data_IF_843526609844
#
_entry.id   IF_843526609844
#
_cell.length_a   1.000
_cell.length_b   1.000
_cell.length_c   1.000
_cell.angle_alpha   90.00
_cell.angle_beta   90.00
_cell.angle_gamma   90.00
#
_symmetry.space_group_name_H-M   'P 1'
#
loop_
_entity.id
_entity.type
_entity.pdbx_description
1 polymer ?
#
# COMPACT_ATOMS: atom_id res chain seq x y z
N UNK A 1 -8.87 -43.37 11.76
CA UNK A 1 -7.64 -43.23 12.76
C UNK A 1 -8.11 -41.48 13.12
N UNK A 2 -8.41 -41.34 14.26
CA UNK A 2 -9.06 -40.26 14.75
C UNK A 2 -7.86 -39.24 15.74
N UNK A 3 -6.89 -38.42 15.25
CA UNK A 3 -6.29 -37.93 16.45
C UNK A 3 -6.77 -37.03 16.78
N UNK A 4 -6.66 -37.10 18.13
CA UNK A 4 -7.44 -36.18 19.31
C UNK A 4 -6.55 -35.31 19.44
N UNK A 5 -6.66 -34.03 19.25
CA UNK A 5 -5.70 -33.10 19.61
C UNK A 5 -6.29 -31.96 21.03
N UNK A 6 -5.24 -32.28 21.79
CA UNK A 6 -5.32 -31.74 23.15
C UNK A 6 -6.21 -30.47 23.33
N UNK A 7 -7.79 -30.19 24.21
CA UNK A 7 -8.17 -28.90 23.81
C UNK A 7 -7.49 -27.65 24.75
N UNK A 8 -7.42 -26.85 24.05
CA UNK A 8 -6.29 -25.68 25.02
C UNK A 8 -7.43 -25.09 26.13
N UNK A 9 -6.82 -25.07 27.17
CA UNK A 9 -7.97 -24.52 28.62
C UNK A 9 -8.31 -23.26 28.30
N UNK A 10 -9.30 -22.78 27.60
CA UNK A 10 -9.76 -21.48 27.78
C UNK A 10 -11.20 -22.13 26.86
N UNK A 11 -12.21 -21.15 28.47
CA UNK A 11 -13.89 -20.97 28.45
C UNK A 11 -14.22 -20.40 27.67
N UNK A 12 -15.00 -20.81 26.67
CA UNK A 12 -16.14 -20.57 26.02
C UNK A 12 -16.92 -19.16 26.82
N UNK A 13 -17.48 -17.89 26.08
CA UNK A 13 -18.38 -17.89 26.72
C UNK A 13 -19.38 -18.40 27.48
N UNK A 14 -20.10 -19.81 26.50
CA UNK A 14 -20.92 -20.34 26.92
C UNK A 14 -21.08 -21.30 28.02
N UNK A 15 -19.74 -21.31 28.56
CA UNK A 15 -19.20 -22.43 28.99
C UNK A 15 -19.20 -21.95 30.78
N UNK A 16 -19.09 -20.10 30.97
CA UNK A 16 -19.42 -19.67 32.14
C UNK A 16 -20.53 -19.53 32.57
N UNK A 17 -21.98 -19.52 31.80
CA UNK A 17 -22.87 -19.43 32.11
C UNK A 17 -23.48 -20.53 32.49
N UNK A 18 -22.97 -21.87 32.49
CA UNK A 18 -23.78 -23.25 32.47
C UNK A 18 -23.48 -23.55 33.83
N UNK A 19 -22.22 -23.37 34.11
CA UNK A 19 -21.84 -24.00 35.61
C UNK A 19 -22.60 -22.89 36.54
N UNK A 20 -22.50 -21.55 36.70
CA UNK A 20 -23.65 -21.47 37.78
C UNK A 20 -24.94 -21.55 37.99
N UNK A 21 -25.52 -21.72 36.67
CA UNK A 21 -27.35 -21.90 36.90
C UNK A 21 -27.17 -23.34 37.52
N UNK A 22 -26.79 -24.35 37.33
CA UNK A 22 -26.51 -25.58 37.77
C UNK A 22 -26.59 -25.47 39.53
N UNK A 23 -26.24 -24.63 40.22
CA UNK A 23 -25.89 -24.77 41.60
C UNK A 23 -27.42 -23.43 42.15
N UNK A 24 -28.29 -23.70 41.91
CA UNK A 24 -28.89 -22.11 41.99
C UNK A 24 -30.85 -23.52 42.21
N UNK A 25 -30.42 -24.67 41.94
CA UNK A 25 -32.06 -25.57 41.90
C UNK A 25 -32.17 -26.55 42.99
N UNK A 26 -33.06 -25.52 44.38
CA UNK A 26 -34.12 -26.90 44.86
C UNK A 26 -33.40 -27.18 46.33
N UNK A 27 -33.33 -26.44 47.18
CA UNK A 27 -34.02 -27.48 48.31
C UNK A 27 -34.40 -26.50 49.68
N UNK A 28 -35.40 -27.20 50.37
CA UNK A 28 -36.28 -26.65 51.64
C UNK A 28 -35.39 -26.58 52.64
N UNK A 29 -36.22 -25.54 53.70
CA UNK A 29 -35.39 -25.07 55.11
C UNK A 29 -35.28 -25.69 55.89
N UNK A 30 -34.18 -26.66 56.35
CA UNK A 30 -34.03 -26.76 57.69
C UNK A 30 -32.82 -26.36 58.77
N UNK A 31 -33.77 -26.03 60.04
CA UNK A 31 -33.22 -25.42 60.85
C UNK A 31 -32.11 -25.66 61.45
N UNK A 32 -30.90 -24.60 61.76
CA UNK A 32 -29.19 -24.67 61.78
C UNK A 32 -28.97 -24.52 63.24
N UNK A 33 -29.00 -25.44 64.14
CA UNK A 33 -28.36 -25.39 65.44
C UNK A 33 -26.71 -24.89 65.05
N UNK A 34 -26.35 -23.90 65.95
CA UNK A 34 -25.39 -22.85 66.40
C UNK A 34 -24.34 -23.44 66.90
N UNK A 35 -23.47 -23.95 66.29
CA UNK A 35 -22.00 -24.33 66.72
C UNK A 35 -20.66 -23.64 65.98
N UNK A 36 -19.97 -23.14 66.61
CA UNK A 36 -18.67 -22.43 66.74
C UNK A 36 -18.05 -22.42 65.67
N UNK A 37 -18.07 -21.40 64.72
CA UNK A 37 -17.45 -21.04 64.05
C UNK A 37 -15.86 -21.79 63.81
N UNK A 38 -15.96 -23.08 62.54
CA UNK A 38 -15.13 -23.15 61.58
C UNK A 38 -14.96 -21.80 60.27
N UNK A 39 -14.63 -21.06 60.24
CA UNK A 39 -14.25 -20.09 59.32
C UNK A 39 -13.43 -20.90 58.41
N UNK A 40 -14.48 -21.55 56.84
CA UNK A 40 -13.62 -22.04 56.12
C UNK A 40 -13.42 -20.97 55.73
N UNK A 41 -12.16 -20.65 55.53
CA UNK A 41 -11.32 -19.81 54.42
C UNK A 41 -11.90 -20.04 53.02
N UNK A 42 -13.27 -19.62 52.41
CA UNK A 42 -13.77 -19.38 51.01
C UNK A 42 -12.29 -19.01 50.21
N UNK A 43 -11.71 -19.97 49.22
CA UNK A 43 -10.85 -20.14 48.39
C UNK A 43 -11.02 -18.81 47.70
N UNK A 44 -10.41 -17.83 48.08
CA UNK A 44 -10.53 -16.88 47.19
C UNK A 44 -10.39 -16.70 45.84
N UNK A 45 -11.71 -16.74 44.91
CA UNK A 45 -10.71 -17.41 43.56
C UNK A 45 -9.50 -16.12 43.26
N UNK A 46 -8.85 -16.75 41.86
CA UNK A 46 -7.32 -16.19 41.61
C UNK A 46 -7.95 -15.28 41.19
N UNK A 47 -7.73 -13.79 40.74
CA UNK A 47 -7.70 -12.89 39.57
C UNK A 47 -7.84 -13.49 38.43
N UNK A 48 -9.16 -13.03 37.70
CA UNK A 48 -8.48 -13.46 36.11
C UNK A 48 -8.82 -12.32 35.41
N UNK A 49 -8.28 -12.13 34.88
CA UNK A 49 -8.21 -10.52 33.43
C UNK A 49 -9.07 -10.40 32.50
N UNK A 50 -10.47 -10.70 32.87
CA UNK A 50 -11.62 -10.19 32.08
C UNK A 50 -12.68 -9.25 32.46
N UNK A 51 -12.43 -8.57 31.07
CA UNK A 51 -13.18 -7.16 31.41
C UNK A 51 -14.62 -7.45 31.88
N UNK A 52 -15.53 -8.15 31.40
CA UNK A 52 -16.96 -8.19 31.50
C UNK A 52 -17.48 -9.16 32.42
N UNK A 53 -16.55 -9.67 33.58
CA UNK A 53 -16.76 -10.73 34.95
C UNK A 53 -16.64 -10.24 36.10
N UNK A 54 -17.73 -10.02 37.02
CA UNK A 54 -17.25 -9.21 38.35
C UNK A 54 -16.67 -10.11 38.74
N UNK A 55 -16.07 -9.76 39.72
CA UNK A 55 -14.85 -10.56 40.15
C UNK A 55 -14.87 -9.54 41.94
N UNK A 56 -14.58 -10.17 43.04
CA UNK A 56 -14.33 -9.68 44.24
C UNK A 56 -12.99 -8.78 44.24
N UNK A 57 -12.68 -8.54 43.22
CA UNK A 57 -11.48 -7.42 43.32
C UNK A 57 -11.52 -6.11 43.01
N UNK A 58 -11.22 -5.08 43.50
CA UNK A 58 -11.63 -3.65 43.17
C UNK A 58 -10.96 -3.39 41.74
N UNK A 59 -11.66 -2.32 40.76
CA UNK A 59 -11.56 -2.05 39.76
C UNK A 59 -10.15 -2.32 39.04
N UNK A 60 -9.35 -1.24 40.31
CA UNK A 60 -7.69 -1.20 39.73
C UNK A 60 -6.94 -2.05 40.44
N UNK A 61 -7.50 -3.11 41.05
CA UNK A 61 -6.60 -4.37 41.25
C UNK A 61 -5.51 -5.39 40.06
N UNK A 62 -4.31 -5.01 40.48
CA UNK A 62 -3.37 -5.46 39.68
C UNK A 62 -2.71 -6.96 40.26
N UNK A 63 -2.65 -8.12 39.86
CA UNK A 63 -1.56 -9.02 41.10
C UNK A 63 -0.42 -9.00 40.82
N UNK A 64 0.28 -8.72 42.06
CA UNK A 64 1.94 -8.30 42.24
C UNK A 64 2.64 -9.38 41.99
N UNK A 65 2.14 -10.28 42.31
CA UNK A 65 3.35 -11.70 42.07
C UNK A 65 3.05 -12.36 40.23
N UNK A 66 2.18 -12.27 39.76
CA UNK A 66 1.89 -13.06 38.60
C UNK A 66 2.21 -11.69 37.67
N UNK A 67 2.39 -10.39 37.87
CA UNK A 67 2.29 -9.36 36.74
C UNK A 67 3.31 -9.35 36.04
N UNK A 68 4.77 -9.75 36.70
CA UNK A 68 5.81 -10.02 35.26
C UNK A 68 5.63 -11.38 34.68
N UNK A 69 5.61 -12.02 35.27
CA UNK A 69 5.40 -13.34 34.28
C UNK A 69 4.38 -12.85 33.03
N UNK A 70 3.74 -12.35 32.75
CA UNK A 70 2.90 -12.13 31.51
C UNK A 70 3.36 -11.27 30.64
N UNK A 71 5.12 -10.99 31.09
CA UNK A 71 5.58 -9.47 30.22
C UNK A 71 6.45 -10.70 28.69
N UNK A 72 6.07 -10.23 27.85
CA UNK A 72 6.99 -10.74 26.71
C UNK A 72 7.23 -10.01 25.85
N UNK A 73 8.47 -10.02 25.68
CA UNK A 73 9.43 -9.65 24.88
C UNK A 73 9.42 -10.16 23.05
N UNK A 74 9.30 -8.88 22.83
CA UNK A 74 9.21 -8.99 21.03
C UNK A 74 8.19 -10.22 20.10
N UNK A 75 7.15 -10.99 20.96
CA UNK A 75 6.27 -11.87 21.23
C UNK A 75 5.95 -11.89 19.28
N UNK A 76 5.99 -10.56 18.58
CA UNK A 76 5.36 -10.14 17.25
C UNK A 76 6.78 -10.27 15.98
N UNK A 77 7.84 -10.48 16.59
CA UNK A 77 9.42 -10.13 15.96
C UNK A 77 9.18 -11.25 14.65
N UNK A 78 8.46 -10.88 13.62
CA UNK A 78 8.93 -11.48 12.18
C UNK A 78 10.76 -11.19 11.89
N UNK A 79 11.12 -12.19 11.39
CA UNK A 79 12.27 -11.92 11.33
C UNK A 79 12.98 -11.74 9.68
N UNK A 80 13.42 -10.45 8.96
CA UNK A 80 13.49 -10.23 7.58
C UNK A 80 14.42 -11.12 7.32
N UNK A 81 13.75 -11.86 5.86
CA UNK A 81 14.68 -12.37 5.40
C UNK A 81 15.28 -11.73 4.13
N UNK A 82 16.31 -11.51 3.38
CA UNK A 82 17.38 -10.65 2.96
C UNK A 82 17.08 -10.75 1.99
N UNK A 83 16.37 -11.64 1.02
CA UNK A 83 15.51 -11.49 -0.22
C UNK A 83 14.46 -11.29 -0.53
N UNK A 84 13.59 -11.21 0.51
CA UNK A 84 12.39 -10.56 0.55
C UNK A 84 12.25 -9.00 1.04
N UNK A 85 13.08 -8.55 1.76
CA UNK A 85 13.52 -7.34 2.02
C UNK A 85 14.10 -6.89 0.49
N UNK A 86 15.13 -7.07 -0.19
CA UNK A 86 15.13 -6.79 -1.14
C UNK A 86 14.30 -6.65 -2.30
N UNK A 87 13.35 -7.74 -2.19
CA UNK A 87 12.23 -7.44 -3.27
C UNK A 87 11.37 -6.70 -2.55
N UNK A 88 11.21 -6.38 -1.77
CA UNK A 88 10.35 -5.11 -1.46
C UNK A 88 10.84 -3.76 -1.37
N UNK A 89 12.29 -3.52 -1.28
CA UNK A 89 13.07 -2.35 -1.84
C UNK A 89 12.93 -2.05 -3.12
N UNK A 90 12.35 -2.73 -4.16
CA UNK A 90 12.23 -2.34 -5.41
C UNK A 90 11.57 -1.79 -5.79
N UNK A 91 10.28 -1.63 -4.98
CA UNK A 91 8.99 -0.66 -5.05
C UNK A 91 9.66 1.11 -4.85
N UNK A 92 10.84 1.09 -3.75
CA UNK A 92 11.43 2.63 -3.69
C UNK A 92 12.16 2.32 -4.61
N UNK A 93 13.06 1.52 -5.48
CA UNK A 93 13.83 1.54 -6.38
C UNK A 93 12.92 2.35 -8.19
N UNK A 94 12.01 1.63 -7.82
CA UNK A 94 10.95 1.81 -9.48
C UNK A 94 10.37 2.95 -9.21
N UNK A 95 9.93 3.66 -8.19
CA UNK A 95 9.92 5.10 -7.63
C UNK A 95 10.89 6.41 -8.07
N UNK A 96 11.92 5.82 -7.84
CA UNK A 96 13.22 6.82 -7.64
C UNK A 96 13.28 6.40 -9.10
N UNK A 97 13.53 5.27 -9.62
CA UNK A 97 13.98 5.48 -11.46
C UNK A 97 12.76 5.93 -11.90
N UNK A 98 11.50 6.13 -12.11
CA UNK A 98 10.47 6.87 -12.63
C UNK A 98 10.32 8.25 -12.17
N UNK A 99 11.15 8.66 -10.89
CA UNK A 99 11.24 10.34 -11.21
C UNK A 99 12.77 10.54 -11.86
N UNK A 100 13.54 9.80 -11.47
CA UNK A 100 14.67 10.08 -13.03
C UNK A 100 14.59 10.39 -14.11
N UNK A 101 13.83 9.04 -14.72
CA UNK A 101 13.38 9.14 -15.89
C UNK A 101 12.89 10.45 -16.47
N UNK A 102 11.85 10.89 -14.95
CA UNK A 102 11.22 12.15 -15.61
C UNK A 102 12.15 13.26 -16.31
N UNK A 103 13.22 13.33 -14.86
CA UNK A 103 14.11 14.83 -14.69
C UNK A 103 15.37 14.22 -16.27
N UNK A 104 15.68 12.93 -16.86
CA UNK A 104 16.19 12.63 -17.87
C UNK A 104 15.72 13.15 -19.19
N UNK A 105 13.95 12.69 -18.91
CA UNK A 105 13.59 13.30 -20.22
C UNK A 105 12.95 15.11 -20.57
N UNK A 106 12.96 15.65 -19.41
CA UNK A 106 13.04 16.80 -19.15
C UNK A 106 14.59 17.70 -19.48
N UNK A 107 15.40 17.04 -19.23
CA UNK A 107 16.86 17.82 -19.63
C UNK A 107 16.80 17.55 -20.70
N UNK A 108 16.37 16.23 -21.60
CA UNK A 108 16.77 15.94 -23.26
C UNK A 108 16.01 16.78 -23.45
N UNK A 109 14.34 17.18 -23.28
CA UNK A 109 13.60 18.14 -23.92
C UNK A 109 14.21 19.72 -24.00
N UNK A 110 15.13 20.13 -22.85
CA UNK A 110 15.30 20.96 -22.52
C UNK A 110 16.37 21.54 -23.38
N UNK A 111 17.26 20.57 -23.08
CA UNK A 111 18.70 20.90 -24.56
C UNK A 111 18.35 20.78 -25.88
N UNK A 112 16.76 20.51 -26.42
CA UNK A 112 16.69 20.09 -27.55
C UNK A 112 17.29 19.06 -28.31
N UNK A 113 17.43 17.63 -27.66
CA UNK A 113 17.98 16.65 -28.39
C UNK A 113 16.88 15.69 -28.53
N UNK A 114 15.86 15.97 -27.91
CA UNK A 114 14.79 15.12 -28.21
C UNK A 114 13.44 15.35 -28.26
N UNK A 115 12.54 15.45 -29.47
CA UNK A 115 11.37 16.19 -29.40
C UNK A 115 10.24 15.44 -28.28
N UNK A 116 9.50 16.64 -27.69
CA UNK A 116 9.17 16.57 -26.30
C UNK A 116 7.23 15.47 -26.91
N UNK A 117 6.90 15.84 -28.02
CA UNK A 117 5.99 14.97 -28.72
C UNK A 117 6.65 13.63 -29.23
N UNK A 118 7.14 13.17 -28.99
CA UNK A 118 8.11 11.82 -29.26
C UNK A 118 8.47 11.22 -27.90
N UNK A 119 8.39 11.93 -26.71
CA UNK A 119 8.57 11.54 -25.27
C UNK A 119 7.02 10.77 -25.05
N UNK A 120 6.35 11.93 -25.01
CA UNK A 120 4.98 11.59 -24.42
C UNK A 120 3.65 10.96 -25.99
N UNK A 121 4.22 10.60 -26.90
CA UNK A 121 3.72 9.65 -27.80
C UNK A 121 3.75 8.10 -27.37
N UNK A 122 5.31 7.97 -27.38
CA UNK A 122 6.12 6.71 -26.84
C UNK A 122 4.90 6.38 -25.31
N UNK A 123 4.86 7.26 -24.40
CA UNK A 123 4.92 6.77 -22.91
C UNK A 123 3.30 6.47 -23.13
N UNK A 124 2.76 7.67 -23.87
CA UNK A 124 1.36 6.91 -24.10
C UNK A 124 0.71 5.80 -24.21
N UNK A 125 1.67 5.57 -26.00
CA UNK A 125 1.20 4.07 -26.61
C UNK A 125 1.92 3.03 -25.48
N UNK A 126 3.61 3.45 -24.62
CA UNK A 126 3.39 2.21 -23.35
C UNK A 126 2.38 1.82 -22.18
N UNK A 127 1.45 3.22 -22.33
CA UNK A 127 0.55 3.58 -20.74
C UNK A 127 -0.68 2.51 -21.74
N UNK A 128 -0.82 2.73 -23.26
CA UNK A 128 -2.29 2.25 -23.98
C UNK A 128 -1.55 0.71 -23.85
N UNK A 129 -0.75 0.30 -24.01
CA UNK A 129 -0.31 -1.09 -24.58
C UNK A 129 0.01 -1.94 -22.86
N UNK A 130 0.30 -1.17 -21.75
CA UNK A 130 0.40 -1.83 -20.86
C UNK A 130 -1.21 -1.88 -19.78
N UNK A 131 -2.69 -0.59 -20.40
CA UNK A 131 -3.67 -1.47 -20.00
C UNK A 131 -4.27 -1.65 -21.00
N UNK A 132 -3.78 -2.35 -22.33
CA UNK A 132 -4.73 -3.66 -22.89
C UNK A 132 -3.96 -5.07 -22.72
N UNK A 133 -2.54 -5.07 -22.24
CA UNK A 133 -1.80 -6.22 -21.28
C UNK A 133 -2.44 -6.33 -20.38
N UNK A 134 -3.13 -5.39 -19.56
CA UNK A 134 -3.79 -5.58 -18.19
C UNK A 134 -5.05 -6.42 -18.47
N UNK A 135 -5.92 -5.60 -19.60
CA UNK A 135 -7.03 -6.18 -20.16
C UNK A 135 -7.53 -7.33 -20.15
N UNK A 136 -6.10 -8.28 -21.34
CA UNK A 136 -6.35 -8.99 -22.14
C UNK A 136 -5.97 -10.35 -20.41
N UNK A 137 -5.09 -10.14 -19.47
CA UNK A 137 -4.81 -10.88 -18.68
C UNK A 137 -6.13 -11.24 -17.89
N UNK A 138 -6.64 -10.05 -17.39
CA UNK A 138 -7.62 -10.18 -16.76
C UNK A 138 -8.91 -10.87 -17.02
N UNK A 139 -9.45 -10.98 -18.67
CA UNK A 139 -9.68 -11.49 -19.26
C UNK A 139 -9.78 -12.99 -19.51
N UNK A 140 -8.40 -13.73 -18.83
CA UNK A 140 -7.95 -15.12 -19.04
C UNK A 140 -8.73 -15.59 -18.04
N UNK A 141 -8.23 -15.21 -17.00
CA UNK A 141 -9.00 -14.73 -15.65
C UNK A 141 -10.13 -15.36 -15.73
N UNK A 142 -11.05 -14.55 -15.79
CA UNK A 142 -12.39 -14.63 -16.08
C UNK A 142 -13.02 -15.97 -17.10
N UNK A 143 -12.38 -16.23 -17.82
CA UNK A 143 -12.41 -17.69 -18.45
C UNK A 143 -11.77 -18.89 -17.92
N UNK A 144 -10.79 -18.78 -17.14
CA UNK A 144 -10.10 -20.19 -16.51
C UNK A 144 -11.30 -20.32 -15.18
N UNK A 145 -12.27 -19.28 -14.72
CA UNK A 145 -13.20 -19.40 -13.27
C UNK A 145 -13.97 -20.72 -13.87
N UNK A 146 -13.79 -21.25 -13.14
CA UNK A 146 -15.29 -22.51 -13.37
C UNK A 146 -16.49 -22.20 -13.35
N UNK A 147 -17.87 -22.18 -13.82
CA UNK A 147 -18.89 -22.02 -13.92
C UNK A 147 -19.48 -22.38 -12.36
N UNK A 148 -19.34 -22.04 -11.07
CA UNK A 148 -20.06 -22.71 -9.74
C UNK A 148 -21.17 -22.46 -10.32
N UNK A 149 -22.34 -22.95 -10.01
CA UNK A 149 -23.47 -23.03 -10.22
C UNK A 149 -24.62 -22.16 -8.90
N UNK A 150 -23.89 -21.49 -8.17
CA UNK A 150 -24.32 -20.86 -6.52
C UNK A 150 -24.80 -19.31 -6.96
N UNK A 151 -24.58 -18.63 -8.56
CA UNK A 151 -25.15 -17.53 -8.72
C UNK A 151 -26.81 -16.81 -8.64
N UNK A 152 -27.43 -18.40 -8.16
CA UNK A 152 -28.97 -17.89 -8.01
C UNK A 152 -29.27 -18.28 -6.71
N UNK A 153 -28.74 -17.40 -5.84
CA UNK A 153 -29.13 -17.12 -4.22
C UNK A 153 -28.89 -15.74 -3.96
N UNK A 154 -29.06 -14.75 -4.58
CA UNK A 154 -29.38 -12.98 -4.03
C UNK A 154 -30.45 -13.38 -2.54
N UNK A 155 -29.61 -13.54 -1.53
CA UNK A 155 -30.84 -13.56 -0.66
C UNK A 155 -30.46 -12.84 0.66
N UNK A 156 -30.05 -11.14 1.01
CA UNK A 156 -30.13 -10.94 2.44
C UNK A 156 -28.78 -11.13 2.96
N UNK A 157 -27.91 -10.54 2.58
CA UNK A 157 -26.90 -9.84 3.78
C UNK A 157 -27.44 -8.30 4.56
N UNK A 158 -27.13 -8.45 5.87
CA UNK A 158 -27.46 -7.01 6.36
C UNK A 158 -26.23 -6.02 5.91
N UNK A 159 -26.66 -4.88 6.53
CA UNK A 159 -25.43 -3.99 6.06
C UNK A 159 -24.35 -3.98 6.87
N UNK A 160 -23.24 -4.27 6.28
CA UNK A 160 -22.17 -4.40 7.11
C UNK A 160 -21.78 -2.33 7.20
N UNK A 161 -21.75 -2.36 8.98
CA UNK A 161 -21.23 -0.65 9.05
C UNK A 161 -19.66 -0.78 8.56
N UNK A 162 -19.69 0.24 8.12
CA UNK A 162 -18.69 1.08 7.90
C UNK A 162 -17.05 0.51 7.20
N UNK A 163 -17.42 0.16 6.43
CA UNK A 163 -16.02 -0.18 5.71
C UNK A 163 -16.14 0.73 4.54
N UNK A 164 -15.45 2.23 4.13
CA UNK A 164 -15.49 2.93 3.11
C UNK A 164 -16.00 1.78 1.31
N UNK A 165 -16.59 1.69 1.37
CA UNK A 165 -16.78 0.62 0.00
C UNK A 165 -16.26 1.05 -1.44
N UNK A 166 -16.21 0.20 -1.15
CA UNK A 166 -15.22 0.88 -2.89
C UNK A 166 -16.74 0.83 -3.97
N UNK A 167 -17.01 1.18 -4.20
CA UNK A 167 -18.11 1.62 -4.83
C UNK A 167 -17.76 1.02 -6.47
N UNK A 168 -17.87 0.45 -7.09
CA UNK A 168 -17.58 0.05 -8.32
C UNK A 168 -18.28 0.82 -9.49
N UNK A 169 -17.76 1.32 -10.27
CA UNK A 169 -17.79 2.33 -11.50
C UNK A 169 -19.03 2.38 -11.74
N UNK A 170 -20.03 2.66 -11.98
CA UNK A 170 -21.27 2.75 -12.00
C UNK A 170 -21.42 2.24 -13.69
N UNK A 171 -22.10 1.63 -13.72
CA UNK A 171 -22.55 0.43 -14.70
C UNK A 171 -23.75 1.04 -14.90
N UNK A 172 -24.88 1.32 -15.78
CA UNK A 172 -26.04 1.72 -16.43
C UNK A 172 -26.43 -0.01 -16.65
N UNK A 173 -27.35 -0.18 -15.77
CA UNK A 173 -28.10 -1.27 -16.02
C UNK A 173 -28.77 -1.21 -17.43
N UNK A 174 -29.54 0.25 -17.73
CA UNK A 174 -30.55 -0.05 -19.18
C UNK A 174 -29.36 -0.17 -20.14
N UNK A 175 -28.41 0.34 -20.49
CA UNK A 175 -27.29 0.32 -21.46
C UNK A 175 -27.29 -0.82 -22.25
N UNK A 176 -27.18 -1.21 -23.65
CA UNK A 176 -26.76 -2.36 -24.41
C UNK A 176 -25.54 -2.68 -24.23
N UNK A 177 -24.44 -1.68 -23.96
CA UNK A 177 -22.90 -2.18 -23.88
C UNK A 177 -22.70 -3.30 -22.63
N UNK A 178 -22.09 -4.37 -22.66
CA UNK A 178 -21.40 -5.09 -21.99
C UNK A 178 -20.52 -3.91 -20.65
N UNK A 179 -20.71 -4.55 -19.33
CA UNK A 179 -20.28 -3.70 -18.13
C UNK A 179 -19.03 -3.33 -18.43
N UNK A 180 -18.01 -3.98 -19.35
CA UNK A 180 -16.69 -4.14 -19.26
C UNK A 180 -16.65 -2.80 -20.59
N UNK A 181 -17.53 -2.90 -21.77
CA UNK A 181 -17.34 -1.79 -22.68
C UNK A 181 -17.70 -0.21 -22.19
N UNK A 182 -18.62 -0.17 -20.97
CA UNK A 182 -18.91 0.95 -20.01
C UNK A 182 -17.69 1.24 -19.56
N UNK A 183 -17.31 0.63 -18.73
CA UNK A 183 -16.07 1.18 -18.10
C UNK A 183 -14.96 1.54 -18.82
N UNK A 184 -14.45 1.10 -19.89
CA UNK A 184 -13.63 1.22 -21.03
C UNK A 184 -13.99 2.53 -21.67
N UNK A 185 -15.28 2.53 -22.08
CA UNK A 185 -15.95 4.43 -22.58
C UNK A 185 -15.75 5.43 -21.52
N UNK A 186 -15.83 5.45 -20.49
CA UNK A 186 -15.92 5.89 -19.16
C UNK A 186 -14.30 6.47 -18.83
N UNK A 187 -13.41 5.31 -19.17
CA UNK A 187 -11.92 5.54 -19.13
C UNK A 187 -11.50 6.60 -20.09
N UNK A 188 -11.98 5.88 -21.04
CA UNK A 188 -11.74 6.67 -22.41
C UNK A 188 -12.08 8.00 -22.50
N UNK A 189 -13.35 8.42 -21.68
CA UNK A 189 -14.60 9.64 -21.79
C UNK A 189 -13.81 10.53 -21.28
N UNK A 190 -13.07 10.06 -20.11
CA UNK A 190 -11.89 10.83 -18.75
C UNK A 190 -11.01 11.18 -19.15
N UNK A 191 -10.15 10.42 -20.01
CA UNK A 191 -8.80 10.52 -20.68
C UNK A 191 -8.54 11.52 -21.90
N UNK A 192 -9.81 11.66 -22.50
CA UNK A 192 -10.34 12.58 -23.61
C UNK A 192 -10.43 14.08 -22.78
N UNK A 193 -11.33 14.27 -21.64
CA UNK A 193 -11.48 15.24 -20.77
C UNK A 193 -10.04 15.96 -20.15
N UNK A 194 -9.56 15.15 -19.87
CA UNK A 194 -7.98 15.43 -19.41
C UNK A 194 -6.99 16.16 -20.66
N UNK A 195 -7.11 14.72 -21.32
CA UNK A 195 -5.91 15.94 -23.10
C UNK A 195 -6.25 17.17 -23.32
N UNK A 196 -8.42 17.24 -23.67
CA UNK A 196 -8.69 18.53 -23.73
C UNK A 196 -8.43 19.47 -22.46
N UNK A 197 -8.55 19.41 -21.42
CA UNK A 197 -8.48 20.41 -20.39
C UNK A 197 -7.19 20.67 -20.41
N UNK A 198 -5.85 19.67 -20.55
CA UNK A 198 -4.42 20.20 -20.69
C UNK A 198 -3.92 21.54 -21.74
N UNK A 199 -4.54 20.79 -23.14
CA UNK A 199 -4.58 21.85 -24.85
C UNK A 199 -5.26 23.10 -23.93
N UNK A 200 -6.15 23.22 -23.34
CA UNK A 200 -6.97 24.29 -22.98
C UNK A 200 -5.70 25.26 -22.42
N UNK A 201 -5.41 24.62 -21.33
CA UNK A 201 -4.41 25.19 -20.09
C UNK A 201 -3.09 25.35 -20.41
N UNK A 202 -2.86 24.54 -21.28
CA UNK A 202 -1.26 24.76 -22.38
C UNK A 202 -0.46 26.85 -21.99
N UNK A 203 -1.41 26.91 -22.70
CA UNK A 203 -0.83 28.77 -22.19
C UNK A 203 -0.96 29.16 -21.21
N UNK A 204 -1.91 28.71 -20.09
CA UNK A 204 -2.04 29.52 -18.84
C UNK A 204 -0.66 28.97 -18.18
N UNK A 205 -0.65 27.57 -18.10
CA UNK A 205 0.65 26.90 -17.77
C UNK A 205 1.62 27.66 -17.90
N UNK A 206 2.25 27.37 -19.12
CA UNK A 206 3.67 28.68 -19.37
C UNK A 206 3.62 29.76 -18.94
N UNK A 207 2.39 30.34 -18.72
CA UNK A 207 2.70 31.77 -18.12
C UNK A 207 2.89 31.93 -16.71
N UNK A 208 2.50 30.44 -16.19
CA UNK A 208 2.47 30.40 -14.57
C UNK A 208 3.29 31.09 -13.87
N UNK A 209 4.79 30.60 -14.36
CA UNK A 209 6.12 31.12 -13.13
C UNK A 209 7.17 32.01 -14.45
N UNK A 210 6.07 33.04 -15.28
CA UNK A 210 7.23 33.55 -15.87
C UNK A 210 7.90 34.69 -15.43
N UNK A 211 7.40 35.19 -13.88
CA UNK A 211 7.88 36.33 -13.23
C UNK A 211 8.17 35.54 -11.96
N UNK A 212 9.02 34.33 -11.81
CA UNK A 212 10.03 33.14 -10.82
C UNK A 212 11.18 33.44 -11.73
N UNK A 213 11.95 33.81 -10.86
CA UNK A 213 13.47 33.27 -11.16
C UNK A 213 13.95 31.87 -11.59
N UNK A 214 14.87 31.72 -12.42
CA UNK A 214 15.45 30.50 -12.74
C UNK A 214 15.69 29.76 -11.65
N UNK A 215 16.47 30.31 -10.80
CA UNK A 215 17.04 29.40 -9.11
C UNK A 215 16.12 29.12 -8.08
N UNK A 216 15.40 29.40 -8.39
CA UNK A 216 13.85 29.84 -7.44
C UNK A 216 13.24 28.34 -7.81
N UNK A 217 13.77 28.24 -9.20
CA UNK A 217 12.24 27.24 -9.88
C UNK A 217 13.14 26.20 -9.94
N UNK A 218 14.20 26.01 -10.41
CA UNK A 218 15.22 24.68 -9.83
C UNK A 218 15.32 24.03 -8.36
N UNK A 219 15.70 25.29 -7.60
CA UNK A 219 15.43 24.90 -6.62
C UNK A 219 13.57 24.15 -5.88
N UNK A 220 12.93 25.23 -5.93
CA UNK A 220 11.68 24.43 -5.76
C UNK A 220 11.07 23.38 -6.25
N UNK A 221 11.43 22.99 -7.79
CA UNK A 221 11.33 21.61 -8.37
C UNK A 221 12.14 20.49 -7.56
N UNK A 222 13.13 20.88 -7.47
CA UNK A 222 14.05 20.20 -6.37
C UNK A 222 13.73 19.32 -5.39
N UNK A 223 12.74 20.46 -4.78
CA UNK A 223 11.95 20.30 -3.31
C UNK A 223 10.88 19.60 -3.36
N UNK A 224 10.08 20.17 -4.27
CA UNK A 224 8.89 19.33 -4.73
C UNK A 224 9.18 17.85 -5.48
N UNK A 225 10.57 17.33 -6.01
CA UNK A 225 10.73 16.06 -6.23
C UNK A 225 11.02 15.48 -5.09
N UNK A 226 11.41 16.14 -3.97
CA UNK A 226 11.75 15.48 -2.96
C UNK A 226 10.79 14.77 -2.01
N UNK A 227 9.76 15.98 -1.67
CA UNK A 227 8.24 15.38 -1.32
C UNK A 227 8.20 14.86 -2.16
N UNK A 228 7.67 14.67 -3.56
CA UNK A 228 7.23 13.44 -4.39
C UNK A 228 7.77 12.43 -3.62
N UNK A 229 8.92 11.92 -3.52
CA UNK A 229 9.83 10.73 -3.04
C UNK A 229 9.77 10.10 -1.57
N UNK A 230 9.59 11.04 -0.87
CA UNK A 230 9.17 11.22 0.47
C UNK A 230 7.79 10.83 1.09
N UNK A 231 7.05 11.10 0.30
CA UNK A 231 5.85 11.28 1.04
C UNK A 231 4.45 9.97 -0.41
N UNK A 232 5.65 9.38 -1.06
CA UNK A 232 4.96 8.40 -1.93
C UNK A 232 5.05 7.01 -0.52
N UNK A 233 3.34 6.29 -1.12
CA UNK A 233 3.22 5.30 0.03
C UNK A 233 3.65 3.99 -0.77
N UNK A 234 4.87 3.34 -0.18
CA UNK A 234 5.35 2.61 -0.34
C UNK A 234 4.87 1.15 -0.53
N UNK A 235 3.79 0.90 0.94
CA UNK A 235 2.84 -0.24 0.85
C UNK A 235 2.78 -0.89 -0.06
N UNK A 236 2.76 -2.12 -0.11
CA UNK A 236 3.12 -3.03 -1.22
C UNK A 236 1.61 -4.15 -1.14
N UNK A 237 0.54 -3.99 -0.16
CA UNK A 237 0.00 -5.08 0.50
C UNK A 237 -1.58 -4.31 0.37
N UNK A 238 -2.33 -5.37 0.44
CA UNK A 238 -4.03 -5.26 0.18
C UNK A 238 -4.34 -4.15 1.69
N UNK A 239 -4.66 -3.46 1.40
CA UNK A 239 -5.43 -2.52 2.71
C UNK A 239 -4.88 -1.10 2.92
N UNK A 240 -3.43 -0.85 1.74
CA UNK A 240 -3.40 0.50 1.53
C UNK A 240 -4.33 1.50 1.38
N UNK A 241 -5.08 2.11 1.99
CA UNK A 241 -6.27 3.48 1.46
C UNK A 241 -5.10 4.24 1.04
N UNK A 242 -5.30 4.99 -0.12
CA UNK A 242 -4.52 5.85 -0.76
C UNK A 242 -4.89 7.15 -0.32
N UNK A 243 -4.70 8.43 1.04
CA UNK A 243 -4.13 9.47 1.03
C UNK A 243 -2.91 9.47 -0.33
N UNK A 244 -3.32 9.63 -1.39
CA UNK A 244 -1.83 9.61 -2.42
C UNK A 244 -1.56 10.83 -2.68
N UNK A 245 -2.77 12.20 -2.20
CA UNK A 245 -2.26 13.21 -2.65
C UNK A 245 -1.41 14.24 -2.54
N UNK A 246 -0.24 13.94 -1.33
CA UNK A 246 0.69 15.00 -1.10
C UNK A 246 1.73 14.50 -2.29
N UNK A 247 2.19 13.00 -2.46
CA UNK A 247 2.88 13.17 -3.59
C UNK A 247 2.75 13.04 -4.95
N UNK A 248 1.48 12.69 -4.96
CA UNK A 248 1.15 13.13 -6.59
C UNK A 248 0.86 14.23 -7.00
N UNK A 249 0.37 15.40 -6.14
CA UNK A 249 0.22 16.43 -6.13
C UNK A 249 1.78 17.45 -6.11
N UNK A 250 2.91 17.05 -5.64
CA UNK A 250 3.95 17.18 -5.54
C UNK A 250 4.48 16.94 -6.93
N UNK A 251 4.55 16.11 -7.33
CA UNK A 251 5.08 15.40 -8.46
C UNK A 251 4.61 16.01 -9.97
N UNK A 252 3.17 16.80 -9.68
CA UNK A 252 2.21 17.19 -11.07
C UNK A 252 2.63 18.78 -10.75
N UNK A 253 3.08 19.04 -9.55
CA UNK A 253 3.59 20.91 -9.21
C UNK A 253 4.93 20.79 -9.43
N UNK A 254 5.63 19.81 -9.15
CA UNK A 254 7.23 20.31 -9.59
C UNK A 254 7.28 19.71 -11.12
N UNK A 255 6.52 19.11 -11.90
CA UNK A 255 6.56 19.18 -13.21
C UNK A 255 5.46 20.07 -14.11
N UNK A 256 4.80 20.85 -13.73
CA UNK A 256 4.31 22.23 -13.86
C UNK A 256 5.34 23.51 -14.15
N UNK A 257 6.00 23.27 -12.79
CA UNK A 257 6.95 24.50 -12.19
C UNK A 257 7.89 24.59 -13.30
N UNK A 258 8.34 22.88 -13.89
CA UNK A 258 9.44 23.07 -14.69
C UNK A 258 9.00 22.99 -16.23
N UNK A 259 7.67 22.84 -16.79
CA UNK A 259 6.68 22.71 -17.59
C UNK A 259 6.78 24.32 -18.17
N UNK A 260 6.51 25.00 -17.35
CA UNK A 260 6.14 26.06 -17.87
C UNK A 260 7.56 27.27 -18.09
N UNK A 261 8.76 26.79 -18.01
CA UNK A 261 10.09 27.38 -18.76
C UNK A 261 10.17 26.78 -20.04
N UNK A 262 9.62 26.30 -20.53
CA UNK A 262 10.05 25.41 -21.97
C UNK A 262 8.89 26.50 -23.03
N UNK A 263 9.96 26.75 -24.38
CA UNK A 263 10.07 27.36 -25.11
C UNK A 263 8.22 27.52 -25.49
N UNK A 264 7.83 26.60 -25.94
CA UNK A 264 6.55 26.57 -26.10
C UNK A 264 5.40 25.63 -25.64
N UNK A 265 4.15 25.99 -25.71
CA UNK A 265 3.07 25.29 -25.09
C UNK A 265 2.84 23.85 -25.35
N UNK A 266 3.43 23.73 -26.77
CA UNK A 266 3.49 21.86 -26.82
C UNK A 266 4.34 21.26 -25.78
N UNK A 267 5.43 22.14 -25.45
CA UNK A 267 5.93 21.36 -24.35
C UNK A 267 6.23 21.35 -22.98
N UNK A 268 5.08 22.58 -23.12
CA UNK A 268 4.16 22.63 -21.62
C UNK A 268 3.04 21.44 -21.43
N UNK A 269 2.54 21.46 -22.86
CA UNK A 269 1.81 19.87 -22.89
C UNK A 269 2.06 18.62 -22.74
N UNK A 270 3.02 18.69 -23.66
CA UNK A 270 4.01 17.23 -23.48
C UNK A 270 4.58 16.67 -22.03
N UNK A 271 4.82 17.62 -21.58
CA UNK A 271 5.69 17.28 -20.07
C UNK A 271 4.50 17.05 -19.11
N UNK A 272 3.28 18.02 -19.04
CA UNK A 272 2.63 17.83 -18.45
C UNK A 272 1.24 16.38 -18.38
N UNK A 273 1.01 15.75 -19.58
CA UNK A 273 0.52 14.94 -19.98
C UNK A 273 1.55 13.61 -19.58
N UNK A 274 3.04 14.09 -20.03
CA UNK A 274 3.79 12.87 -19.52
C UNK A 274 3.98 12.63 -18.27
N UNK A 275 3.93 14.11 -17.11
CA UNK A 275 3.95 13.56 -15.59
C UNK A 275 2.75 13.36 -15.37
N UNK A 276 1.57 13.31 -15.53
CA UNK A 276 0.24 12.62 -15.32
C UNK A 276 0.58 10.94 -15.41
N UNK A 277 0.79 10.75 -17.01
CA UNK A 277 1.37 8.99 -17.15
C UNK A 277 2.74 8.93 -15.94
N UNK A 278 3.43 9.48 -15.81
CA UNK A 278 4.71 8.87 -14.38
C UNK A 278 4.33 8.73 -12.91
N UNK A 279 3.48 9.99 -13.15
CA UNK A 279 3.14 10.30 -11.41
C UNK A 279 1.73 9.99 -11.05
N UNK A 280 0.90 9.93 -11.97
CA UNK A 280 -0.58 9.41 -11.74
C UNK A 280 -0.75 7.71 -12.43
N UNK A 281 -0.27 7.65 -13.38
CA UNK A 281 -1.00 5.76 -14.17
C UNK A 281 0.05 4.81 -13.45
N UNK A 282 0.98 5.45 -13.71
CA UNK A 282 2.44 4.67 -13.39
C UNK A 282 2.10 3.86 -11.94
N UNK A 283 2.17 4.86 -10.97
CA UNK A 283 2.08 4.31 -9.53
C UNK A 283 0.40 3.18 -9.38
N UNK A 284 -0.46 3.49 -10.07
CA UNK A 284 -1.73 2.51 -10.07
C UNK A 284 -1.03 1.20 -10.74
N UNK A 285 -0.74 1.37 -11.74
CA UNK A 285 -0.21 0.17 -12.79
C UNK A 285 0.61 -0.77 -11.90
N UNK A 286 1.77 -0.34 -11.56
CA UNK A 286 2.45 -1.16 -10.77
C UNK A 286 2.42 -1.82 -9.30
N UNK A 287 1.53 -1.26 -8.98
CA UNK A 287 0.36 -1.55 -7.55
C UNK A 287 -0.42 -3.01 -7.95
N UNK A 288 -0.96 -2.90 -8.80
CA UNK A 288 -1.23 -4.03 -9.21
C UNK A 288 -0.60 -5.49 -10.32
N UNK A 289 0.35 -4.50 -11.08
CA UNK A 289 1.30 -5.66 -11.35
C UNK A 289 2.22 -6.30 -10.05
N UNK A 290 2.56 -5.92 -9.19
CA UNK A 290 2.66 -6.86 -7.93
C UNK A 290 2.33 -7.80 -7.54
N UNK A 291 0.74 -7.62 -7.04
CA UNK A 291 0.28 -8.28 -6.53
C UNK A 291 -0.52 -9.71 -7.85
N UNK A 292 -0.04 -9.29 -9.01
CA UNK A 292 -0.78 -10.40 -9.88
C UNK A 292 0.66 -11.16 -10.18
N UNK A 293 1.42 -10.65 -10.68
CA UNK A 293 3.18 -11.28 -11.10
C UNK A 293 3.83 -10.56 -10.56
N UNK A 294 4.95 -11.56 -9.99
CA UNK A 294 5.93 -11.25 -9.46
C UNK A 294 7.43 -10.88 -10.54
N UNK A 295 6.86 -11.78 -12.03
CA UNK A 295 8.19 -12.10 -12.98
C UNK A 295 7.97 -10.66 -13.69
N UNK A 296 6.78 -10.00 -13.50
CA UNK A 296 6.51 -8.89 -14.44
C UNK A 296 7.02 -7.33 -13.32
N UNK A 297 6.79 -7.47 -12.35
CA UNK A 297 7.09 -6.55 -11.58
C UNK A 297 8.73 -6.24 -11.21
N UNK A 298 9.57 -7.58 -11.36
CA UNK A 298 11.07 -7.68 -11.38
C UNK A 298 11.81 -7.26 -12.85
N UNK A 299 10.40 -8.07 -14.09
CA UNK A 299 11.02 -7.15 -15.28
C UNK A 299 11.03 -5.83 -15.43
N UNK A 300 9.97 -5.26 -14.89
CA UNK A 300 9.83 -3.61 -14.78
C UNK A 300 10.85 -3.11 -14.23
N UNK A 301 10.94 -3.49 -12.71
CA UNK A 301 12.22 -2.99 -11.96
C UNK A 301 13.34 -3.03 -13.02
N UNK A 302 14.29 -4.09 -13.50
CA UNK A 302 15.20 -3.75 -14.52
C UNK A 302 14.77 -3.29 -15.22
N UNK A 303 13.78 -2.99 -16.30
CA UNK A 303 13.65 -2.26 -17.67
C UNK A 303 14.01 -0.69 -16.98
N UNK A 304 13.17 -0.55 -16.08
CA UNK A 304 13.09 1.10 -15.29
C UNK A 304 14.27 1.04 -14.74
N UNK A 305 15.65 0.38 -14.10
CA UNK A 305 16.65 0.76 -13.72
C UNK A 305 17.52 1.18 -14.46
N UNK A 306 17.75 0.24 -15.81
CA UNK A 306 18.18 0.33 -16.97
C UNK A 306 17.89 1.80 -17.92
N UNK A 307 17.12 1.81 -18.18
CA UNK A 307 16.63 3.38 -18.61
C UNK A 307 17.08 4.70 -17.89
N UNK A 308 16.53 4.83 -16.29
CA UNK A 308 17.10 5.62 -15.52
C UNK A 308 18.37 6.00 -15.38
N UNK A 309 19.29 4.84 -15.06
CA UNK A 309 20.37 4.49 -15.16
C UNK A 309 21.35 4.75 -16.40
N UNK A 310 21.30 4.33 -17.42
CA UNK A 310 22.21 4.99 -18.88
C UNK A 310 20.98 6.38 -19.10
N UNK A 311 19.76 6.64 -19.12
CA UNK A 311 19.67 8.05 -19.10
C UNK A 311 20.21 8.96 -18.22
N UNK A 312 20.57 8.61 -17.05
CA UNK A 312 21.04 10.06 -16.15
C UNK A 312 22.65 10.28 -16.70
N UNK A 313 23.19 8.67 -17.26
CA UNK A 313 24.48 9.24 -17.53
C UNK A 313 24.96 9.66 -19.26
N UNK A 314 24.12 9.36 -20.02
CA UNK A 314 23.77 10.06 -21.13
C UNK A 314 23.20 11.69 -21.14
N UNK A 315 22.51 12.06 -19.82
CA UNK A 315 22.32 13.70 -19.75
C UNK A 315 23.26 14.24 -18.99
N UNK A 316 24.33 13.50 -18.42
CA UNK A 316 25.80 14.18 -17.00
C UNK A 316 26.91 13.74 -18.75
N UNK A 317 26.84 13.31 -19.16
CA UNK A 317 28.23 12.87 -20.32
C UNK A 317 28.17 13.73 -21.06
N UNK A 318 26.88 13.83 -22.06
CA UNK A 318 26.34 14.01 -23.32
C UNK A 318 26.64 13.29 -24.60
N UNK A 319 27.28 11.73 -23.85
CA UNK A 319 28.24 10.99 -24.54
C UNK A 319 26.88 10.48 -25.15
N UNK A 320 26.65 9.42 -26.14
CA UNK A 320 26.36 8.65 -27.38
C UNK A 320 26.03 6.97 -26.53
N UNK A 321 25.42 5.75 -27.55
CA UNK A 321 25.45 4.33 -26.85
C UNK A 321 26.59 4.34 -26.43
N UNK A 322 27.49 4.53 -25.93
CA UNK A 322 28.59 4.18 -25.19
C UNK A 322 28.68 4.94 -23.67
N UNK A 323 27.78 5.89 -23.67
CA UNK A 323 27.52 6.18 -22.40
C UNK A 323 26.52 6.06 -21.69
N UNK A 324 25.63 5.57 -22.73
CA UNK A 324 24.53 4.85 -22.06
C UNK A 324 24.79 3.20 -21.82
N UNK A 325 25.67 2.85 -21.95
CA UNK A 325 26.33 1.37 -21.62
C UNK A 325 27.07 1.60 -20.11
N UNK A 326 28.16 2.36 -20.32
CA UNK A 326 28.51 2.67 -18.94
C UNK A 326 27.68 2.95 -17.97
N UNK A 327 26.37 4.05 -18.19
CA UNK A 327 25.83 4.24 -17.23
C UNK A 327 24.94 3.33 -16.45
N UNK A 328 24.64 2.15 -17.98
CA UNK A 328 23.43 1.28 -17.04
C UNK A 328 24.59 0.09 -16.06
N UNK A 329 25.85 0.02 -16.26
CA UNK A 329 26.68 -1.06 -15.68
C UNK A 329 26.90 -0.27 -14.05
N UNK A 330 27.57 1.03 -14.46
CA UNK A 330 28.15 1.99 -13.06
C UNK A 330 26.53 2.25 -12.52
N UNK A 331 25.06 2.24 -13.19
CA UNK A 331 24.38 2.67 -11.97
C UNK A 331 23.10 1.55 -11.61
N UNK A 332 23.38 0.34 -12.57
CA UNK A 332 23.03 -0.95 -11.88
C UNK A 332 23.70 -1.52 -10.76
N UNK A 333 25.18 -1.21 -10.83
CA UNK A 333 25.99 -1.76 -9.91
C UNK A 333 26.00 -1.11 -8.62
N UNK A 334 25.64 0.18 -8.60
CA UNK A 334 25.35 1.22 -7.54
C UNK A 334 23.56 1.34 -7.20
N UNK A 335 22.81 0.62 -7.82
CA UNK A 335 21.62 0.47 -7.32
C UNK A 335 21.26 -0.75 -6.90
N UNK A 336 22.01 -1.86 -7.09
CA UNK A 336 22.00 -3.10 -6.51
C UNK A 336 22.84 -3.05 -5.19
N UNK A 337 23.86 -2.07 -5.11
CA UNK A 337 24.64 -2.15 -3.72
C UNK A 337 23.70 -1.19 -2.78
N UNK A 338 23.37 -0.17 -3.31
CA UNK A 338 22.78 0.22 -2.49
C UNK A 338 21.52 -0.11 -1.24
N UNK A 339 20.56 -0.87 -2.68
CA UNK A 339 19.52 -1.55 -1.79
C UNK A 339 20.47 -3.07 -1.27
N UNK A 340 21.46 -3.56 -1.23
CA UNK A 340 21.94 -4.41 -0.80
C UNK A 340 22.23 -3.81 0.98
N UNK A 341 22.93 -2.59 1.29
CA UNK A 341 23.41 -2.00 1.83
C UNK A 341 22.33 -1.78 2.77
N UNK A 342 21.01 -0.98 2.28
CA UNK A 342 19.61 -0.61 2.96
C UNK A 342 19.65 -1.84 3.79
N UNK A 343 18.93 -3.01 2.65
CA UNK A 343 18.74 -4.12 3.31
C UNK A 343 19.03 -4.40 4.22
N UNK A 344 20.79 -5.31 4.76
CA UNK A 344 21.53 -5.41 5.51
C UNK A 344 21.37 -4.29 6.62
N UNK A 345 21.38 -2.86 6.98
CA UNK A 345 21.23 -1.63 7.41
C UNK A 345 20.08 -2.21 8.07
N UNK A 346 18.42 -2.26 7.86
CA UNK A 346 17.62 -2.78 7.97
C UNK A 346 17.31 -4.10 8.73
N UNK A 347 18.13 -4.73 8.25
CA UNK A 347 18.43 -6.23 9.31
C UNK A 347 18.99 -6.19 10.47
N UNK A 348 20.36 -5.00 10.62
CA UNK A 348 20.93 -5.11 11.75
C UNK A 348 19.98 -4.37 12.47
N UNK A 349 19.78 -3.20 11.80
CA UNK A 349 18.84 -2.42 13.00
C UNK A 349 17.38 -3.23 13.98
N UNK A 350 17.03 -4.43 13.10
CA UNK A 350 16.23 -5.64 13.34
C UNK A 350 16.53 -6.29 15.27
N UNK A 351 17.98 -6.42 15.49
CA UNK A 351 18.58 -6.35 16.59
C UNK A 351 18.32 -4.87 17.69
N UNK A 352 17.92 -4.23 17.49
CA UNK A 352 17.84 -3.10 18.85
C UNK A 352 16.31 -2.75 18.69
N UNK A 353 15.15 -3.57 18.30
CA UNK A 353 14.09 -3.96 18.63
C UNK A 353 13.41 -4.15 19.78
N UNK A 354 12.93 -3.29 20.69
CA UNK A 354 12.84 -3.94 21.96
C UNK A 354 10.94 -3.45 22.30
N UNK A 355 10.15 -4.50 21.62
CA UNK A 355 8.91 -4.07 22.08
C UNK A 355 8.47 -5.14 23.32
N UNK A 356 8.07 -4.54 24.41
CA UNK A 356 7.65 -5.45 25.55
C UNK A 356 6.47 -5.36 25.83
N UNK A 357 5.39 -6.50 25.18
CA UNK A 357 3.98 -6.80 25.68
C UNK A 357 3.99 -7.09 26.61
N UNK A 358 2.82 -6.67 27.54
CA UNK A 358 2.46 -6.07 28.61
C UNK A 358 0.63 -6.46 28.69
N UNK A 359 0.13 -7.34 30.09
CA UNK A 359 -1.00 -7.34 30.67
C UNK A 359 -1.50 -5.95 30.47
N UNK A 360 -0.78 -4.72 30.11
CA UNK A 360 -1.56 -3.65 29.85
C UNK A 360 -2.24 -3.24 28.13
N UNK A 361 -1.80 -4.14 27.32
CA UNK A 361 -1.86 -3.80 25.55
C UNK A 361 -3.56 -4.35 25.70
N UNK A 362 -4.17 -3.75 24.70
CA UNK A 362 -5.45 -3.66 24.52
C UNK A 362 -5.87 -5.42 23.74
N UNK A 363 -6.54 -6.24 24.35
CA UNK A 363 -6.83 -7.66 24.07
C UNK A 363 -7.86 -7.25 22.47
N UNK A 364 -6.89 -8.37 21.62
CA UNK A 364 -7.15 -8.20 20.05
C UNK A 364 -8.74 -9.37 20.37
N UNK A 365 -9.83 -8.73 19.98
CA UNK A 365 -11.08 -9.95 19.60
C UNK A 365 -10.44 -10.76 18.64
N UNK A 366 -10.46 -12.51 18.89
CA UNK A 366 -10.31 -13.30 18.20
C UNK A 366 -11.62 -13.76 17.26
N UNK A 367 -11.43 -13.27 16.70
CA UNK A 367 -12.98 -13.53 15.53
C UNK A 367 -12.46 -15.22 14.79
N UNK A 368 -13.90 -15.92 15.65
CA UNK A 368 -13.56 -17.42 15.04
C UNK A 368 -14.29 -17.27 13.79
N UNK A 369 -14.04 -17.41 12.36
CA UNK A 369 -14.91 -17.78 11.29
C UNK A 369 -15.25 -19.02 11.48
N UNK A 370 -16.61 -19.04 11.68
CA UNK A 370 -17.31 -20.21 11.49
C UNK A 370 -17.85 -20.66 9.97
#
# INVERSE_FOLDING_TARGET
MDSSVPASDRLAPDDAFSQDIAAIGQAPPKKRTEGPGSSSRRRRRPFKKILWFKQPFPDNYTDEETFLDHLQRNPRLQPYQFWSLMADVTVVVQHVASVAIFCCCFVAIAQEKVSPVSVVSCATVCTVLGWTCWDYWVSQEDHDRPDSPDSSLSGTYPPALDTPAYQPPYVDPMSSLSPRNQVRLATAKSALLIYAALLGLSPILKSLTRSTTSDSIWALSTWLLCMNVLFFDYRGGKGAQLPASISTNSGLMASTVLASRLPSTTHVFSLTLFSIEIFGLFPIFRRRLWTESRHGHFALTSGLVVFASGGVFVTLTSGGLLAWVIGVILGGTLTFLAMGICSFGLMSLQKYKNEIHGPWDPARPIIRRS
#
